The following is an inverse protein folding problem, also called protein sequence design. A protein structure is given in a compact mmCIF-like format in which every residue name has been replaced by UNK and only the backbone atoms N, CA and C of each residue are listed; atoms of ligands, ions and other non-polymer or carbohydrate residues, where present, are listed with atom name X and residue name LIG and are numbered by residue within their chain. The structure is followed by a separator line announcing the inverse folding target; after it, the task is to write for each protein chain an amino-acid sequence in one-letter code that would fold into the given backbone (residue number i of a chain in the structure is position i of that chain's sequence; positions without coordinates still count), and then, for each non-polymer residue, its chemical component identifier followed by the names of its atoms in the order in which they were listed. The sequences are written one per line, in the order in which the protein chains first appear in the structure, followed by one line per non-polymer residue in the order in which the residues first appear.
data_IF_426646993824
#
_entry.id   IF_426646993824
#
_cell.length_a   1.000
_cell.length_b   1.000
_cell.length_c   1.000
_cell.angle_alpha   90.00
_cell.angle_beta   90.00
_cell.angle_gamma   90.00
#
_symmetry.space_group_name_H-M   'P 1'
#
loop_
_entity.id
_entity.type
_entity.pdbx_description
1 polymer ?
#
# COMPACT_ATOMS: atom_id res chain seq x y z
N UNK A 1 -13.79 11.97 0.21
CA UNK A 1 -14.09 10.35 -0.03
C UNK A 1 -14.54 10.14 -1.65
N UNK A 2 -13.56 9.08 -1.84
CA UNK A 2 -14.66 8.52 -3.30
C UNK A 2 -15.43 8.12 -3.53
N UNK A 3 -16.24 8.81 -4.69
CA UNK A 3 -17.66 8.43 -5.18
C UNK A 3 -17.63 7.15 -5.86
N UNK A 4 -16.42 6.03 -5.56
CA UNK A 4 -16.30 4.61 -6.48
C UNK A 4 -16.24 3.78 -5.68
N UNK A 5 -15.95 3.67 -4.30
CA UNK A 5 -15.89 3.03 -3.30
C UNK A 5 -16.67 2.34 -2.79
N UNK A 6 -17.10 1.21 -3.13
CA UNK A 6 -18.19 0.61 -1.75
C UNK A 6 -17.87 0.29 -0.31
N UNK A 7 -18.51 1.32 0.91
CA UNK A 7 -17.47 1.11 2.16
C UNK A 7 -18.39 0.02 2.79
N UNK A 8 -18.02 -0.24 3.55
CA UNK A 8 -18.48 -1.45 5.15
C UNK A 8 -19.90 -0.78 4.92
N UNK A 9 -20.28 0.60 5.54
CA UNK A 9 -21.23 1.38 5.88
C UNK A 9 -22.22 1.35 4.88
N UNK A 10 -21.80 1.18 3.81
CA UNK A 10 -22.83 0.98 2.26
C UNK A 10 -23.91 0.02 2.31
N UNK A 11 -22.98 -1.27 2.78
CA UNK A 11 -23.89 -2.74 2.40
C UNK A 11 -24.06 -3.13 4.00
N UNK A 12 -23.58 -2.48 5.13
CA UNK A 12 -24.02 -3.01 6.77
C UNK A 12 -24.45 -2.44 7.61
N UNK A 13 -25.17 -2.65 7.92
CA UNK A 13 -26.54 -1.11 8.65
C UNK A 13 -25.89 -1.64 10.29
N UNK A 14 -24.76 -2.42 10.60
CA UNK A 14 -24.37 -2.71 11.63
C UNK A 14 -23.13 -2.43 11.60
N UNK A 15 -22.19 -2.17 12.53
CA UNK A 15 -20.47 -2.14 12.57
C UNK A 15 -19.99 -3.64 12.99
N UNK A 16 -19.29 -3.98 12.11
CA UNK A 16 -18.69 -5.67 11.65
C UNK A 16 -17.58 -4.94 13.15
N UNK A 17 -17.22 -6.52 13.25
CA UNK A 17 -16.08 -6.62 14.62
C UNK A 17 -14.82 -6.27 13.59
N UNK A 18 -13.11 -5.49 14.01
CA UNK A 18 -12.60 -4.98 13.50
C UNK A 18 -12.45 -4.70 12.34
N UNK A 19 -13.95 -4.25 11.72
CA UNK A 19 -13.92 -3.51 10.27
C UNK A 19 -14.54 -2.16 10.52
N UNK A 20 -13.82 -0.84 10.20
CA UNK A 20 -14.42 -0.07 10.36
C UNK A 20 -14.91 0.37 9.63
N UNK A 21 -16.52 0.98 9.72
CA UNK A 21 -18.02 1.33 8.25
C UNK A 21 -17.22 2.12 7.35
N UNK A 22 -16.28 2.80 7.65
CA UNK A 22 -15.72 3.63 6.22
C UNK A 22 -14.22 2.43 5.14
N UNK A 23 -14.32 1.65 5.90
CA UNK A 23 -13.28 0.78 5.55
C UNK A 23 -13.85 -0.29 4.30
N UNK A 24 -13.03 0.13 2.98
CA UNK A 24 -13.41 -0.13 1.56
C UNK A 24 -13.85 -1.47 1.12
N UNK A 25 -15.46 -1.90 0.88
CA UNK A 25 -15.52 -3.39 0.68
C UNK A 25 -15.22 -3.46 -0.45
N UNK A 26 -15.39 -2.89 -1.70
CA UNK A 26 -15.56 -3.37 -3.10
C UNK A 26 -15.19 -1.68 -3.99
N UNK A 27 -14.58 -2.39 -5.07
CA UNK A 27 -14.05 -0.72 -6.08
C UNK A 27 -14.76 -1.79 -7.09
N UNK A 28 -15.30 -0.36 -7.76
CA UNK A 28 -16.07 -0.31 -8.83
C UNK A 28 -17.27 -1.34 -8.89
N UNK A 29 -17.72 -1.69 -7.94
CA UNK A 29 -19.35 -2.76 -8.00
C UNK A 29 -20.23 -1.67 -7.67
N UNK A 30 -20.29 -0.31 -7.48
CA UNK A 30 -21.25 0.86 -7.34
C UNK A 30 -20.58 2.18 -8.01
N UNK A 31 -19.84 2.03 -9.22
CA UNK A 31 -19.45 2.73 -9.48
C UNK A 31 -20.52 4.20 -9.95
N UNK A 32 -21.13 5.52 -8.99
CA UNK A 32 -22.14 6.10 -9.17
C UNK A 32 -21.74 7.10 -10.53
N UNK A 33 -22.38 7.20 -11.52
CA UNK A 33 -23.08 7.48 -12.43
C UNK A 33 -21.88 9.14 -12.94
N UNK A 34 -21.98 9.70 -11.76
CA UNK A 34 -21.27 11.12 -12.20
C UNK A 34 -19.67 10.88 -11.18
N UNK A 35 -19.51 9.92 -11.12
CA UNK A 35 -17.77 9.60 -10.79
C UNK A 35 -17.09 10.35 -11.91
N UNK A 36 -15.88 11.64 -11.27
CA UNK A 36 -15.10 12.37 -12.10
C UNK A 36 -13.99 11.15 -12.56
N UNK A 37 -13.38 11.42 -13.41
CA UNK A 37 -11.58 10.79 -14.01
C UNK A 37 -11.05 10.73 -12.56
N UNK A 38 -11.25 11.61 -11.92
CA UNK A 38 -9.96 12.13 -10.88
C UNK A 38 -10.73 11.24 -9.57
N UNK A 39 -12.03 10.53 -9.23
CA UNK A 39 -12.25 9.66 -8.42
C UNK A 39 -12.19 8.01 -9.06
N UNK A 40 -11.96 8.05 -10.39
CA UNK A 40 -11.66 6.73 -10.73
C UNK A 40 -10.23 6.42 -10.45
N UNK A 41 -9.38 7.88 -10.83
CA UNK A 41 -7.89 7.42 -10.24
C UNK A 41 -7.29 7.36 -9.59
N UNK A 42 -8.19 7.65 -8.08
CA UNK A 42 -8.34 7.75 -7.05
C UNK A 42 -7.99 6.41 -6.32
N UNK A 43 -9.57 6.28 -6.77
CA UNK A 43 -9.77 4.11 -6.80
C UNK A 43 -8.99 3.41 -7.16
N UNK A 44 -8.26 3.37 -8.18
CA UNK A 44 -7.73 2.73 -9.12
C UNK A 44 -6.06 2.80 -8.10
N UNK A 45 -5.79 3.58 -7.46
CA UNK A 45 -4.19 4.23 -6.90
C UNK A 45 -4.26 3.24 -5.44
N UNK A 46 -5.88 3.59 -4.75
CA UNK A 46 -6.13 2.65 -3.80
C UNK A 46 -6.17 1.65 -3.55
N UNK A 47 -6.51 0.90 -5.08
CA UNK A 47 -6.76 -0.40 -4.90
C UNK A 47 -5.53 -1.32 -5.31
N UNK A 48 -4.41 -0.47 -5.90
CA UNK A 48 -2.94 -1.02 -6.58
C UNK A 48 -2.06 -1.11 -4.70
N UNK A 49 -2.17 0.02 -4.21
CA UNK A 49 -1.91 -0.09 -3.05
C UNK A 49 -2.39 -1.21 -2.01
N UNK A 50 -3.63 -1.08 -1.65
CA UNK A 50 -4.23 -2.03 -1.05
C UNK A 50 -3.57 -3.95 -1.18
N UNK A 51 -3.55 -3.78 -2.64
CA UNK A 51 -2.98 -4.95 -3.33
C UNK A 51 -1.93 -4.91 -2.97
N UNK A 52 -0.74 -4.10 -2.73
CA UNK A 52 0.83 -4.49 -2.64
C UNK A 52 0.52 -5.06 -1.02
N UNK A 53 -0.06 -3.60 0.07
CA UNK A 53 0.17 -4.09 1.39
C UNK A 53 -0.65 -5.83 1.51
N UNK A 54 -1.75 -5.79 0.96
CA UNK A 54 -1.95 -7.05 0.97
C UNK A 54 -1.31 -8.36 1.03
N UNK A 55 -0.42 -8.17 -0.19
CA UNK A 55 0.36 -8.99 -0.62
C UNK A 55 1.50 -9.23 -0.24
N UNK A 56 1.94 -8.50 0.52
CA UNK A 56 3.36 -8.22 1.42
C UNK A 56 2.84 -8.94 2.69
N UNK A 57 1.78 -8.71 3.39
CA UNK A 57 1.22 -9.20 4.67
C UNK A 57 1.39 -10.68 4.57
N UNK A 58 0.49 -11.20 3.64
CA UNK A 58 -0.08 -12.45 3.10
C UNK A 58 1.21 -13.38 2.96
N UNK A 59 2.42 -12.53 2.31
CA UNK A 59 3.39 -13.82 1.88
C UNK A 59 4.26 -13.79 2.92
N UNK A 60 4.58 -12.39 4.17
CA UNK A 60 5.00 -12.96 5.09
C UNK A 60 4.11 -14.12 6.30
N UNK A 61 3.50 -14.05 6.24
CA UNK A 61 2.48 -14.83 7.30
C UNK A 61 3.35 -16.19 8.15
N UNK A 62 3.57 -17.37 7.52
CA UNK A 62 4.65 -17.92 7.57
C UNK A 62 6.17 -17.51 8.22
N UNK A 63 6.74 -16.66 7.69
CA UNK A 63 8.04 -16.08 8.78
C UNK A 63 7.80 -15.02 9.90
N UNK A 64 6.45 -14.60 10.12
CA UNK A 64 6.55 -13.92 11.25
C UNK A 64 6.56 -12.35 11.18
N UNK A 65 7.05 -12.00 9.85
CA UNK A 65 7.95 -10.34 9.71
C UNK A 65 6.95 -9.87 9.52
N UNK A 66 6.58 -8.53 10.60
CA UNK A 66 5.95 -7.76 11.01
C UNK A 66 6.39 -6.12 10.13
N UNK A 67 7.72 -6.22 9.97
CA UNK A 67 8.43 -4.31 9.18
C UNK A 67 8.53 -4.89 8.15
N UNK A 68 7.76 -4.21 6.90
CA UNK A 68 7.95 -3.78 5.85
C UNK A 68 8.07 -2.39 5.37
N UNK A 69 9.61 -2.78 4.21
CA UNK A 69 10.24 -0.95 3.24
C UNK A 69 9.48 -1.05 2.07
N UNK A 70 8.77 -0.13 2.21
CA UNK A 70 8.32 -0.05 0.75
C UNK A 70 9.40 0.90 0.24
N UNK A 71 9.63 0.77 -0.89
CA UNK A 71 10.98 1.27 -2.49
C UNK A 71 9.56 1.44 -4.07
N UNK A 72 10.41 2.38 -4.35
CA UNK A 72 9.80 2.85 -5.60
C UNK A 72 9.41 3.93 -6.23
N UNK A 73 8.46 4.17 -7.20
CA UNK A 73 7.60 5.35 -7.46
C UNK A 73 6.43 5.34 -6.80
N UNK A 74 5.80 5.11 -6.56
CA UNK A 74 4.63 4.83 -5.97
C UNK A 74 4.81 5.16 -4.91
N UNK A 75 5.69 5.14 -4.12
CA UNK A 75 5.78 5.53 -2.48
C UNK A 75 5.94 7.13 -2.59
N UNK A 76 5.58 7.65 -3.88
CA UNK A 76 5.78 9.25 -3.61
C UNK A 76 4.80 9.82 -3.60
N UNK A 77 3.02 8.69 -3.99
CA UNK A 77 1.57 9.13 -3.62
C UNK A 77 1.54 9.60 -2.49
N UNK A 78 0.91 10.95 -2.29
CA UNK A 78 0.18 11.15 -1.29
C UNK A 78 -0.70 9.84 -0.50
N UNK A 79 -1.42 9.20 -1.39
CA UNK A 79 -2.48 8.57 -1.01
C UNK A 79 -1.68 7.04 0.03
N UNK A 80 -0.24 6.70 -0.19
CA UNK A 80 0.43 5.76 0.61
C UNK A 80 0.14 6.55 2.11
N UNK A 81 0.58 7.88 2.20
CA UNK A 81 0.04 7.71 4.04
C UNK A 81 -1.20 8.16 4.12
N UNK A 82 -2.36 7.69 3.74
CA UNK A 82 -3.45 7.10 3.99
C UNK A 82 -3.94 5.63 3.92
N UNK A 83 -3.18 5.36 3.07
CA UNK A 83 -3.07 3.45 2.71
C UNK A 83 -2.68 2.88 4.06
N UNK A 84 -1.51 2.58 4.05
CA UNK A 84 -0.45 1.94 4.69
C UNK A 84 -0.74 2.38 6.28
N UNK A 85 -0.44 3.03 6.90
CA UNK A 85 -1.07 3.25 8.22
C UNK A 85 -2.71 2.92 8.17
N UNK A 86 -3.67 2.93 7.81
CA UNK A 86 -5.09 2.12 7.81
C UNK A 86 -4.60 0.90 8.22
N UNK A 87 -3.65 0.05 6.73
CA UNK A 87 -3.53 -1.34 7.05
C UNK A 87 -2.58 -1.56 8.42
N UNK A 88 -1.66 -0.98 8.51
CA UNK A 88 -0.81 -0.97 10.07
C UNK A 88 -1.53 -1.83 11.15
N UNK A 89 -2.43 -0.61 11.28
CA UNK A 89 -3.90 -0.64 12.44
C UNK A 89 -4.86 -2.22 12.56
N UNK A 90 -4.86 -2.46 11.11
CA UNK A 90 -5.79 -3.70 10.71
C UNK A 90 -4.70 -4.82 11.01
N UNK A 91 -3.59 -4.89 10.55
CA UNK A 91 -2.89 -6.49 10.16
C UNK A 91 -1.84 -6.66 11.45
N UNK A 92 -1.55 -5.44 12.17
CA UNK A 92 -0.63 -5.19 13.10
C UNK A 92 0.58 -5.46 12.42
N UNK A 93 0.79 -4.76 11.58
CA UNK A 93 2.38 -4.94 10.91
C UNK A 93 2.62 -3.56 10.82
N UNK A 94 3.92 -2.86 10.07
CA UNK A 94 4.70 -1.51 10.03
C UNK A 94 4.90 -1.58 8.89
N UNK A 95 4.74 -0.44 7.91
CA UNK A 95 4.94 -0.19 6.31
C UNK A 95 6.58 1.23 6.73
N UNK A 96 7.78 1.02 6.44
CA UNK A 96 8.63 2.19 6.47
C UNK A 96 8.15 2.74 4.65
N UNK A 97 8.66 4.16 4.45
CA UNK A 97 8.89 4.57 3.06
C UNK A 97 10.20 5.06 3.64
N UNK A 98 11.37 4.84 3.15
CA UNK A 98 12.86 5.56 3.56
C UNK A 98 12.96 7.04 2.36
N UNK A 99 13.92 7.72 3.19
CA UNK A 99 14.31 9.45 2.25
C UNK A 99 14.77 8.58 0.94
N UNK A 100 14.28 8.85 -0.21
CA UNK A 100 14.75 8.34 -1.38
C UNK A 100 14.29 7.15 -1.77
N UNK A 101 13.05 6.15 -1.59
CA UNK A 101 12.70 5.12 -1.63
C UNK A 101 12.37 5.23 -3.31
N UNK A 102 12.31 6.31 -3.84
CA UNK A 102 12.16 5.79 -5.60
C UNK A 102 13.10 5.98 -6.17
N UNK A 103 14.82 5.59 -5.01
CA UNK A 103 15.80 5.74 -6.10
C UNK A 103 16.45 4.61 -5.25
N UNK A 104 16.05 3.77 -4.49
CA UNK A 104 16.67 2.63 -3.58
C UNK A 104 16.87 1.82 -4.53
N UNK A 105 16.78 1.75 -5.10
CA UNK A 105 17.31 0.53 -6.53
C UNK A 105 18.28 -0.01 -6.89
N UNK A 106 18.28 1.66 -7.26
CA UNK A 106 19.89 2.36 -7.80
C UNK A 106 21.09 2.42 -6.97
N UNK A 107 20.04 3.03 -5.73
CA UNK A 107 21.37 3.38 -4.60
C UNK A 107 22.09 1.58 -4.68
N UNK A 108 20.80 0.47 -3.99
CA UNK A 108 21.81 -0.70 -3.60
C UNK A 108 21.91 -1.24 -4.78
N UNK A 109 21.89 -1.31 -6.39
CA UNK A 109 22.93 -1.44 -7.13
C UNK A 109 24.20 -0.67 -7.66
N UNK A 110 24.34 0.21 -7.42
CA UNK A 110 25.78 1.34 -7.12
C UNK A 110 27.00 0.40 -5.86
N UNK A 111 25.76 0.58 -4.98
CA UNK A 111 26.12 -0.30 -3.43
C UNK A 111 26.84 -1.42 -3.86
N UNK A 112 26.24 -2.49 -4.11
CA UNK A 112 26.70 -3.52 -4.73
C UNK A 112 27.80 -3.39 -5.48
N UNK A 113 27.70 -2.78 -6.66
CA UNK A 113 28.85 -2.98 -7.58
C UNK A 113 30.11 -2.54 -6.78
N UNK A 114 30.10 -1.64 -6.13
CA UNK A 114 31.29 -1.12 -5.42
C UNK A 114 32.25 -1.93 -4.17
N UNK A 115 30.69 -2.93 -3.51
CA UNK A 115 31.40 -3.75 -2.65
C UNK A 115 31.81 -4.86 -3.35
N UNK A 116 31.29 -5.46 -4.57
CA UNK A 116 32.44 -6.57 -5.34
C UNK A 116 33.49 -6.15 -6.03
N UNK A 117 33.88 -4.98 -6.60
CA UNK A 117 35.19 -3.91 -6.48
C UNK A 117 35.90 -4.03 -5.52
N UNK A 118 35.89 -3.88 -4.16
CA UNK A 118 36.68 -3.51 -3.16
C UNK A 118 37.07 -5.31 -3.16
N UNK A 119 36.13 -6.16 -3.43
CA UNK A 119 36.32 -7.81 -2.85
C UNK A 119 37.50 -8.78 -3.83
N UNK A 120 37.33 -7.72 -4.91
CA UNK A 120 38.36 -8.69 -6.39
C UNK A 120 39.62 -7.68 -5.80
N UNK A 121 39.93 -6.93 -5.42
CA UNK A 121 40.79 -6.34 -5.34
C UNK A 121 41.74 -7.00 -4.00
N UNK A 122 41.28 -7.80 -3.25
CA UNK A 122 42.11 -8.12 -2.04
C UNK A 122 42.62 -9.78 -2.80
#
# INVERSE_FOLDING_TARGET
MSKINLLIGDISAKPLPGLPMNAVASLFSNAKANASREDIAKGLIWMVLQCIGSATILSSLESGIKDFVLIGNLTLLPQCREVFPAMEKLYNVRFRIPKYSEFCTAIGAALDYRRKQETADK
#
